data_IF_068854771556
#
_entry.id   IF_068854771556
#
_cell.length_a   1.000
_cell.length_b   1.000
_cell.length_c   1.000
_cell.angle_alpha   90.00
_cell.angle_beta   90.00
_cell.angle_gamma   90.00
#
_symmetry.space_group_name_H-M   'P 1'
#
loop_
_entity.id
_entity.type
_entity.pdbx_description
1 polymer ?
#
# COMPACT_ATOMS: atom_id res chain seq x y z
N UNK A 1 -9.01 -12.74 11.84
CA UNK A 1 -7.72 -12.01 12.80
C UNK A 1 -6.41 -11.48 12.38
N UNK A 2 -5.93 -12.90 11.63
CA UNK A 2 -4.68 -12.32 11.14
C UNK A 2 -4.22 -11.66 10.25
N UNK A 3 -5.54 -11.33 9.49
CA UNK A 3 -5.00 -9.95 8.77
C UNK A 3 -5.43 -8.66 9.28
N UNK A 4 -5.94 -8.16 9.53
CA UNK A 4 -6.58 -6.87 11.13
C UNK A 4 -5.28 -6.42 11.97
N UNK A 5 -4.11 -8.16 12.50
CA UNK A 5 -3.24 -7.70 13.01
C UNK A 5 -1.99 -7.07 12.72
N UNK A 6 -1.94 -7.91 11.33
CA UNK A 6 -1.35 -7.47 10.09
C UNK A 6 -1.20 -6.06 9.75
N UNK A 7 -2.36 -5.93 9.48
CA UNK A 7 -2.49 -4.55 8.76
C UNK A 7 -2.11 -3.18 9.95
N UNK A 8 -2.63 -3.30 11.26
CA UNK A 8 -2.38 -2.43 12.55
C UNK A 8 -0.74 -2.78 12.65
N UNK A 9 -0.20 -3.54 12.77
CA UNK A 9 1.47 -3.85 12.39
C UNK A 9 1.86 -2.86 11.74
N UNK A 10 1.49 -2.94 10.26
CA UNK A 10 1.84 -3.03 9.48
C UNK A 10 1.59 -0.78 9.35
N UNK A 11 0.64 -0.51 9.54
CA UNK A 11 0.05 0.67 9.69
C UNK A 11 1.04 1.57 11.27
N UNK A 12 0.96 1.07 11.70
CA UNK A 12 1.98 1.54 12.96
C UNK A 12 3.64 1.90 12.61
N UNK A 13 3.88 0.93 12.23
CA UNK A 13 5.55 0.88 11.50
C UNK A 13 5.54 1.63 10.44
N UNK A 14 4.14 2.01 9.59
CA UNK A 14 4.34 3.21 8.44
C UNK A 14 4.27 4.47 8.90
N UNK A 15 4.26 4.78 10.44
CA UNK A 15 3.37 5.87 10.82
C UNK A 15 4.84 6.25 11.21
N UNK A 16 5.82 5.35 12.00
CA UNK A 16 6.99 5.45 12.61
C UNK A 16 8.09 5.82 11.54
N UNK A 17 8.21 5.00 10.09
CA UNK A 17 8.79 5.28 9.09
C UNK A 17 8.81 6.57 8.65
N UNK A 18 7.55 7.05 8.60
CA UNK A 18 6.71 8.27 8.19
C UNK A 18 7.73 9.66 8.76
N UNK A 19 7.90 9.60 9.98
CA UNK A 19 8.49 10.16 11.21
C UNK A 19 10.36 10.14 10.66
N UNK A 20 10.69 9.11 10.42
CA UNK A 20 11.94 8.60 10.53
C UNK A 20 12.66 9.00 9.10
N UNK A 21 12.26 8.54 8.24
CA UNK A 21 12.70 8.57 6.78
C UNK A 21 11.87 9.76 5.85
N UNK A 22 12.57 9.77 4.71
CA UNK A 22 11.28 10.68 3.49
C UNK A 22 10.58 10.13 3.31
N UNK A 23 9.60 11.34 3.08
CA UNK A 23 8.12 10.29 2.32
C UNK A 23 8.57 9.94 0.55
N UNK A 24 9.56 10.09 0.12
CA UNK A 24 9.70 9.56 -1.21
C UNK A 24 10.76 7.39 -0.89
N UNK A 25 11.63 7.81 0.14
CA UNK A 25 11.89 6.34 0.78
C UNK A 25 10.92 5.49 1.06
N UNK A 26 10.25 5.99 1.98
CA UNK A 26 8.72 5.60 2.52
C UNK A 26 8.11 4.74 1.60
N UNK A 27 7.60 5.44 0.29
CA UNK A 27 6.68 5.27 -0.41
C UNK A 27 7.67 3.71 -1.16
N UNK A 28 9.09 3.92 -1.57
CA UNK A 28 9.66 3.16 -2.14
C UNK A 28 9.50 2.18 -1.86
N UNK A 29 9.60 1.51 -0.74
CA UNK A 29 8.95 0.29 0.15
C UNK A 29 7.93 -0.32 0.11
N UNK A 30 6.96 0.86 0.40
CA UNK A 30 5.29 0.73 0.29
C UNK A 30 4.82 -0.01 -1.31
N UNK A 31 5.71 0.56 -1.87
CA UNK A 31 5.30 0.16 -3.54
C UNK A 31 6.14 -1.01 -3.96
N UNK A 32 6.75 -1.93 -2.92
CA UNK A 32 7.46 -2.47 -3.25
C UNK A 32 6.55 -4.19 -3.23
N UNK A 33 5.01 -3.56 -2.54
CA UNK A 33 4.08 -4.75 -2.36
C UNK A 33 3.60 -5.21 -3.44
N UNK A 34 3.32 -4.83 -4.39
CA UNK A 34 2.81 -5.92 -5.64
C UNK A 34 4.21 -6.81 -5.95
N UNK A 35 5.53 -6.66 -5.69
CA UNK A 35 6.71 -7.44 -6.14
C UNK A 35 6.22 -8.55 -5.39
N UNK A 36 6.22 -8.25 -3.74
CA UNK A 36 5.99 -9.45 -2.73
C UNK A 36 4.65 -10.19 -3.44
N UNK A 37 3.66 -9.38 -3.86
CA UNK A 37 2.51 -10.03 -3.57
C UNK A 37 2.63 -10.83 -4.70
N UNK A 38 2.82 -10.59 -6.65
CA UNK A 38 3.64 -11.49 -7.03
C UNK A 38 4.39 -12.34 -6.83
N UNK A 39 5.53 -12.72 -5.70
CA UNK A 39 6.07 -13.80 -5.50
C UNK A 39 5.37 -14.35 -4.54
N UNK A 40 4.40 -14.20 -3.67
CA UNK A 40 4.08 -15.16 -2.74
C UNK A 40 2.09 -15.68 -2.85
N UNK A 41 1.70 -14.91 -4.41
CA UNK A 41 0.35 -14.98 -4.54
C UNK A 41 0.43 -16.82 -4.93
N UNK A 42 1.10 -17.07 -5.89
CA UNK A 42 0.86 -18.70 -6.17
C UNK A 42 1.13 -19.23 -4.77
N UNK A 43 2.14 -19.49 -3.77
CA UNK A 43 1.81 -20.33 -2.75
C UNK A 43 0.62 -20.39 -1.69
N UNK A 44 -0.28 -19.25 -1.83
CA UNK A 44 -1.41 -18.81 -1.09
C UNK A 44 -2.50 -18.65 -1.89
N UNK A 45 -2.72 -17.99 -2.80
CA UNK A 45 -3.82 -17.58 -3.69
C UNK A 45 -3.80 -18.71 -4.92
N UNK A 46 -3.47 -19.38 -4.88
CA UNK A 46 -3.05 -20.07 -6.08
C UNK A 46 -3.49 -19.70 -7.79
N UNK A 47 -2.64 -18.19 -7.48
CA UNK A 47 -2.60 -17.60 -9.16
C UNK A 47 -1.28 -18.10 -9.31
N UNK A 48 -1.38 -18.24 -10.96
CA UNK A 48 -0.40 -18.72 -11.56
C UNK A 48 0.75 -17.48 -12.08
N UNK A 49 2.04 -17.28 -11.58
CA UNK A 49 3.00 -16.22 -11.75
C UNK A 49 3.18 -16.77 -12.66
N UNK A 50 3.12 -15.57 -13.72
CA UNK A 50 3.89 -15.74 -15.51
C UNK A 50 4.45 -14.99 -15.04
N UNK A 51 5.57 -15.12 -16.11
CA UNK A 51 7.16 -14.22 -16.26
C UNK A 51 6.37 -12.90 -16.46
N UNK A 52 5.58 -12.31 -17.66
CA UNK A 52 5.14 -11.05 -17.97
C UNK A 52 4.49 -10.73 -16.99
N UNK A 53 3.96 -11.42 -15.60
CA UNK A 53 2.94 -10.07 -14.81
C UNK A 53 4.83 -10.31 -13.48
N UNK A 54 5.18 -11.16 -13.34
CA UNK A 54 6.11 -10.61 -12.72
C UNK A 54 7.59 -9.72 -13.55
N UNK A 55 7.94 -9.69 -14.33
CA UNK A 55 8.51 -8.48 -15.38
C UNK A 55 8.00 -7.19 -15.27
N UNK A 56 6.55 -7.17 -15.32
CA UNK A 56 5.25 -6.05 -15.01
C UNK A 56 5.87 -5.41 -13.41
N UNK A 57 5.69 -6.19 -12.96
CA UNK A 57 5.84 -5.91 -11.24
C UNK A 57 6.88 -5.43 -11.14
N UNK A 58 8.36 -6.30 -11.93
CA UNK A 58 9.49 -5.76 -11.52
C UNK A 58 9.84 -4.30 -12.33
N UNK A 59 9.18 -4.15 -13.35
CA UNK A 59 9.38 -2.88 -13.96
C UNK A 59 8.65 -1.80 -13.48
N UNK A 60 7.67 -1.74 -13.01
CA UNK A 60 7.07 -0.95 -12.28
C UNK A 60 7.59 -0.55 -10.84
N UNK A 61 8.45 -1.63 -9.79
CA UNK A 61 9.15 -1.30 -8.96
C UNK A 61 10.66 -0.61 -9.18
N UNK A 62 11.36 -0.77 -10.48
CA UNK A 62 12.46 -0.20 -10.90
C UNK A 62 12.29 1.26 -11.28
N UNK A 63 10.66 1.43 -11.35
CA UNK A 63 10.32 2.76 -12.21
C UNK A 63 10.23 3.68 -10.36
N UNK A 64 10.02 2.94 -9.50
CA UNK A 64 9.45 3.33 -7.87
C UNK A 64 11.07 4.06 -7.73
N UNK A 65 12.23 3.55 -7.85
CA UNK A 65 13.51 3.61 -7.64
C UNK A 65 14.27 4.70 -8.08
N UNK A 66 14.02 4.82 -9.71
CA UNK A 66 14.07 6.10 -9.96
C UNK A 66 13.58 7.40 -9.73
N UNK A 67 12.36 7.59 -9.10
CA UNK A 67 11.74 8.15 -8.23
C UNK A 67 12.28 8.38 -7.43
N UNK A 68 12.43 7.99 -6.24
CA UNK A 68 12.63 7.80 -4.78
C UNK A 68 14.40 7.78 -4.76
N UNK A 69 15.14 7.75 -5.08
CA UNK A 69 16.35 7.44 -5.23
C UNK A 69 17.17 7.30 -3.87
N UNK A 70 17.26 5.57 -4.03
CA UNK A 70 17.67 5.23 -2.22
C UNK A 70 18.90 5.11 -2.40
N UNK A 71 19.68 5.42 -3.15
CA UNK A 71 21.16 5.36 -2.88
C UNK A 71 22.15 6.19 -1.74
N UNK A 72 21.65 6.74 -1.15
CA UNK A 72 22.04 7.46 -0.13
C UNK A 72 21.71 6.90 1.32
N UNK A 73 21.25 5.62 1.18
CA UNK A 73 20.52 5.67 2.75
C UNK A 73 21.42 3.98 3.68
N UNK A 74 21.71 4.29 4.76
CA UNK A 74 22.24 3.55 5.36
C UNK A 74 20.87 2.76 6.36
N UNK A 75 21.05 1.53 6.78
CA UNK A 75 20.28 0.51 7.38
C UNK A 75 20.12 1.56 8.99
N UNK A 76 18.76 2.49 9.10
CA UNK A 76 18.09 3.13 9.76
C UNK A 76 17.13 2.33 9.99
N UNK A 77 16.52 2.20 11.93
CA UNK A 77 15.32 1.98 12.29
C UNK A 77 13.52 2.24 11.00
N UNK A 78 14.48 3.60 10.75
CA UNK A 78 13.37 3.58 9.90
C UNK A 78 13.03 3.25 8.70
N UNK A 79 13.92 3.05 7.81
CA UNK A 79 14.33 1.58 6.96
C UNK A 79 14.16 0.69 6.96
N UNK A 80 13.87 0.21 8.44
CA UNK A 80 13.68 -1.39 8.73
C UNK A 80 12.37 -1.48 8.82
N UNK A 81 11.87 -0.66 9.84
CA UNK A 81 9.98 -0.24 9.55
C UNK A 81 9.50 0.00 8.27
N UNK A 82 10.00 0.82 7.00
CA UNK A 82 9.76 0.82 5.96
C UNK A 82 9.52 -0.40 5.28
N UNK A 83 10.44 -1.45 5.23
CA UNK A 83 10.56 -2.98 4.93
C UNK A 83 9.79 -3.69 5.08
N UNK A 84 9.77 -3.79 6.65
CA UNK A 84 8.58 -4.70 7.46
C UNK A 84 7.13 -4.21 7.36
N UNK A 85 6.68 -2.89 6.95
CA UNK A 85 5.41 -2.39 6.42
C UNK A 85 5.29 -3.11 5.59
N UNK A 86 6.34 -2.88 3.90
CA UNK A 86 5.44 -3.92 3.12
C UNK A 86 5.05 -5.22 3.14
N UNK A 87 6.10 -5.84 4.01
CA UNK A 87 5.84 -7.28 4.12
C UNK A 87 4.52 -7.46 5.08
N UNK A 88 4.53 -6.74 6.20
CA UNK A 88 2.81 -6.84 6.56
C UNK A 88 1.64 -6.35 5.96
N UNK A 89 2.06 -5.43 4.80
CA UNK A 89 0.91 -5.18 3.95
C UNK A 89 0.52 -6.09 2.86
N UNK A 90 1.87 -6.39 2.16
CA UNK A 90 1.46 -7.78 1.79
C UNK A 90 0.72 -9.22 1.94
N UNK A 91 1.55 -9.34 3.25
CA UNK A 91 0.21 -10.46 4.20
C UNK A 91 -0.91 -9.81 4.17
N UNK A 92 -1.59 -8.34 4.58
CA UNK A 92 -3.13 -8.49 4.47
C UNK A 92 -3.55 -7.94 3.21
N UNK A 93 -2.98 -8.00 2.41
CA UNK A 93 -3.19 -8.18 1.18
C UNK A 93 -3.93 -9.71 0.44
N UNK A 94 -2.98 -10.51 0.72
CA UNK A 94 -2.89 -11.95 0.61
C UNK A 94 -4.16 -12.05 1.61
N UNK A 95 -4.39 -11.85 2.56
CA UNK A 95 -4.97 -12.16 3.41
C UNK A 95 -6.90 -11.82 3.40
N UNK A 96 -6.72 -10.74 2.85
CA UNK A 96 -8.20 -10.24 2.56
C UNK A 96 -8.15 -10.55 0.77
N UNK A 97 -7.35 -10.90 0.18
CA UNK A 97 -7.94 -11.80 -1.32
C UNK A 97 -8.21 -12.94 -0.84
N UNK A 98 -8.14 -14.01 0.28
CA UNK A 98 -8.28 -14.87 0.48
C UNK A 98 -9.54 -15.02 1.38
N UNK A 99 -10.24 -13.94 2.10
CA UNK A 99 -11.21 -13.38 2.90
C UNK A 99 -12.61 -13.31 1.93
N UNK A 100 -12.43 -12.63 1.07
CA UNK A 100 -12.69 -12.51 -0.36
C UNK A 100 -13.69 -13.39 -0.70
N UNK A 101 -12.94 -14.04 -0.92
CA UNK A 101 -13.93 -15.87 -1.16
C UNK A 101 -15.16 -16.45 -0.36
N UNK A 102 -15.15 -15.93 0.80
CA UNK A 102 -15.94 -16.58 1.58
C UNK A 102 -16.65 -15.73 2.35
N UNK A 103 -16.25 -14.41 2.50
CA UNK A 103 -16.90 -13.16 3.14
C UNK A 103 -17.03 -12.14 2.33
N UNK A 104 -18.25 -11.61 3.08
CA UNK A 104 -19.10 -10.01 2.59
C UNK A 104 -18.03 -9.08 2.47
N UNK A 105 -17.98 -8.02 1.67
CA UNK A 105 -17.04 -6.95 2.06
C UNK A 105 -17.59 -6.32 3.01
N UNK A 106 -18.68 -6.17 3.53
CA UNK A 106 -19.53 -5.50 4.72
C UNK A 106 -18.82 -5.99 6.07
N UNK A 107 -18.56 -7.38 6.03
CA UNK A 107 -17.85 -8.36 7.17
C UNK A 107 -16.45 -7.84 7.38
N UNK A 108 -15.78 -8.26 5.88
CA UNK A 108 -14.28 -7.60 6.37
C UNK A 108 -13.95 -6.27 6.65
N UNK A 109 -14.92 -5.35 6.06
CA UNK A 109 -14.56 -4.06 6.73
C UNK A 109 -15.28 -3.43 8.08
N UNK A 110 -16.00 -4.49 8.60
CA UNK A 110 -16.95 -4.36 9.99
C UNK A 110 -15.49 -5.00 11.02
N UNK A 111 -15.10 -5.98 10.81
CA UNK A 111 -14.07 -6.38 11.67
C UNK A 111 -12.29 -5.76 11.48
N UNK A 112 -12.47 -5.20 10.24
CA UNK A 112 -11.33 -4.17 10.37
C UNK A 112 -11.63 -2.88 11.17
N UNK A 113 -12.10 -2.39 11.01
CA UNK A 113 -12.69 -1.25 11.74
C UNK A 113 -13.10 -0.80 13.49
N UNK A 114 -13.64 -2.10 13.58
CA UNK A 114 -13.81 -3.04 14.85
C UNK A 114 -12.10 -3.04 15.47
N UNK A 115 -11.69 -3.83 14.76
CA UNK A 115 -10.06 -4.55 15.28
C UNK A 115 -9.14 -2.70 15.50
N UNK A 116 -9.46 -2.34 14.29
CA UNK A 116 -8.56 -0.97 14.37
C UNK A 116 -9.11 0.01 15.52
N UNK A 117 -10.14 0.06 15.98
CA UNK A 117 -10.19 0.59 17.13
C UNK A 117 -9.79 0.75 18.43
N UNK A 118 -10.09 -1.22 18.68
CA UNK A 118 -10.38 -1.53 19.67
C UNK A 118 -8.35 -1.51 19.92
N UNK A 119 -7.60 -1.95 19.09
CA UNK A 119 -5.82 -2.07 19.16
C UNK A 119 -5.76 -0.62 19.12
N UNK A 120 -6.48 0.47 18.13
CA UNK A 120 -5.88 1.69 18.39
C UNK A 120 -5.75 2.66 20.04
N UNK A 121 -6.88 2.26 20.11
CA UNK A 121 -7.35 2.77 21.72
C UNK A 121 -6.29 2.02 22.76
N UNK A 122 -6.10 0.37 22.54
CA UNK A 122 -4.86 0.12 23.51
C UNK A 122 -3.96 0.39 23.14
N UNK A 123 -3.72 1.14 22.30
CA UNK A 123 -1.95 1.32 22.06
C UNK A 123 -1.78 3.30 22.24
N UNK A 124 -3.10 4.21 21.64
CA UNK A 124 -3.09 5.20 22.53
C UNK A 124 -3.05 5.52 24.04
N UNK A 125 -3.51 4.65 24.43
CA UNK A 125 -4.14 4.73 25.98
C UNK A 125 -3.01 3.93 26.80
N UNK A 126 -1.90 3.12 26.25
CA UNK A 126 -0.81 2.60 27.22
C UNK A 126 -0.39 3.17 28.31
N UNK A 127 -0.03 4.57 28.33
CA UNK A 127 0.45 5.29 29.54
C UNK A 127 -0.88 6.35 29.81
N UNK A 128 -1.83 5.38 29.95
CA UNK A 128 -3.18 6.79 30.41
C UNK A 128 -3.64 7.84 30.15
N UNK A 129 -2.61 8.15 28.96
CA UNK A 129 -3.07 9.77 28.58
C UNK A 129 -3.43 9.86 27.08
N UNK A 130 -4.63 9.74 26.83
CA UNK A 130 -5.40 9.88 25.21
C UNK A 130 -5.44 11.70 24.96
N UNK A 131 -4.68 11.75 24.16
CA UNK A 131 -4.99 13.09 23.13
C UNK A 131 -6.23 13.46 22.30
N UNK A 132 -7.17 13.96 23.14
CA UNK A 132 -8.18 14.22 22.05
C UNK A 132 -7.91 15.42 21.28
N UNK A 133 -8.18 14.74 19.99
CA UNK A 133 -8.62 16.07 18.85
C UNK A 133 -8.72 17.66 18.86
N UNK A 134 -8.23 18.58 18.58
CA UNK A 134 -8.81 19.71 18.89
C UNK A 134 -9.96 20.01 17.94
N UNK A 135 -10.80 21.06 17.79
CA UNK A 135 -12.18 21.88 17.15
C UNK A 135 -11.48 21.60 16.15
N UNK A 136 -10.15 22.20 15.80
CA UNK A 136 -9.54 22.59 14.19
C UNK A 136 -9.35 21.27 13.46
N UNK A 137 -8.53 20.12 14.52
CA UNK A 137 -8.16 18.98 13.99
C UNK A 137 -9.15 17.90 13.90
N UNK A 138 -10.20 17.82 14.36
CA UNK A 138 -11.09 16.82 14.21
C UNK A 138 -11.70 16.90 13.01
N UNK A 139 -11.81 17.75 11.92
CA UNK A 139 -12.63 17.66 10.44
C UNK A 139 -11.61 16.44 9.97
N UNK A 140 -10.10 16.90 9.97
CA UNK A 140 -9.20 16.39 9.47
C UNK A 140 -9.39 15.10 9.84
N UNK A 141 -9.43 14.43 11.17
CA UNK A 141 -9.23 13.19 11.54
C UNK A 141 -10.58 11.87 11.01
N UNK A 142 -11.44 13.16 10.84
CA UNK A 142 -12.91 12.63 10.29
C UNK A 142 -12.60 12.36 8.83
N UNK A 143 -11.82 13.15 8.16
CA UNK A 143 -11.67 12.84 6.62
C UNK A 143 -11.16 11.52 6.65
N UNK A 144 -10.17 11.59 6.62
CA UNK A 144 -8.77 10.81 7.04
C UNK A 144 -9.31 9.36 7.32
N UNK A 145 -10.13 9.17 8.41
CA UNK A 145 -10.84 7.93 8.60
C UNK A 145 -11.86 7.68 7.56
N UNK A 146 -12.67 8.15 7.21
CA UNK A 146 -13.71 8.24 5.88
C UNK A 146 -13.21 7.56 4.20
N UNK A 147 -12.03 8.56 4.52
CA UNK A 147 -10.86 7.96 3.58
C UNK A 147 -10.38 6.85 3.21
N UNK A 148 -9.81 6.62 4.16
CA UNK A 148 -9.44 5.24 4.55
C UNK A 148 -10.48 3.75 4.40
N UNK A 149 -11.93 3.85 5.32
CA UNK A 149 -12.67 3.36 5.02
C UNK A 149 -13.17 3.05 3.22
N UNK A 150 -12.99 3.96 2.48
CA UNK A 150 -13.30 4.20 1.28
C UNK A 150 -12.32 3.42 0.88
N UNK A 151 -11.23 3.53 0.82
CA UNK A 151 -9.80 3.05 -0.11
C UNK A 151 -9.94 1.48 0.19
N UNK A 152 -10.15 1.34 1.86
CA UNK A 152 -10.48 -0.25 1.97
C UNK A 152 -11.53 -1.10 1.84
N UNK A 153 -12.62 0.10 1.34
CA UNK A 153 -13.37 -0.57 0.63
C UNK A 153 -13.34 -1.14 -1.11
N UNK A 154 -12.57 -0.12 -1.66
CA UNK A 154 -12.48 -0.17 -3.23
C UNK A 154 -11.41 -1.19 -3.56
N UNK A 155 -10.17 -1.36 -2.64
CA UNK A 155 -9.22 -2.52 -2.74
C UNK A 155 -9.75 -3.68 -2.26
N UNK A 156 -10.37 -3.94 -1.32
CA UNK A 156 -11.29 -4.97 -0.86
C UNK A 156 -12.25 -5.75 -2.37
N UNK A 157 -13.21 -5.14 -2.97
CA UNK A 157 -13.60 -4.83 -3.78
C UNK A 157 -13.04 -5.04 -4.85
N UNK A 158 -11.61 -4.53 -5.36
CA UNK A 158 -11.21 -5.10 -6.59
C UNK A 158 -10.50 -6.51 -6.48
N UNK A 159 -10.50 -6.27 -5.19
CA UNK A 159 -9.25 -8.06 -4.88
C UNK A 159 -10.41 -9.03 -4.80
N UNK A 160 -11.79 -8.84 -4.83
CA UNK A 160 -13.21 -9.73 -4.92
C UNK A 160 -13.17 -10.05 -6.63
N UNK A 161 -12.83 -8.99 -7.32
CA UNK A 161 -13.09 -8.64 -8.71
C UNK A 161 -12.22 -9.39 -9.87
N UNK A 162 -10.82 -9.16 -9.20
CA UNK A 162 -9.56 -9.56 -10.21
C UNK A 162 -8.54 -10.26 -8.92
N UNK A 163 -7.93 -11.24 -10.12
CA UNK A 163 -6.15 -11.50 -9.08
C UNK A 163 -5.50 -10.45 -8.50
N UNK A 164 -4.74 -11.04 -7.38
CA UNK A 164 -4.11 -9.90 -6.57
C UNK A 164 -2.91 -9.10 -7.22
N UNK A 165 -2.49 -10.06 -8.27
CA UNK A 165 -1.00 -10.08 -8.93
C UNK A 165 -1.38 -8.70 -9.82
N UNK A 166 -3.21 -8.62 -10.20
CA UNK A 166 -3.38 -7.84 -11.60
C UNK A 166 -3.63 -6.39 -10.56
N UNK A 167 -4.80 -6.30 -9.18
CA UNK A 167 -4.86 -5.48 -9.00
C UNK A 167 -3.68 -4.58 -7.73
N UNK A 168 -2.60 -5.34 -7.31
CA UNK A 168 -1.52 -4.55 -6.73
C UNK A 168 -0.65 -3.55 -7.59
N UNK A 169 -0.41 -3.80 -8.52
CA UNK A 169 0.59 -3.17 -9.51
C UNK A 169 -0.16 -2.07 -10.00
N UNK A 170 -1.51 -2.04 -10.18
CA UNK A 170 -1.80 -0.62 -10.38
C UNK A 170 -2.46 0.47 -8.89
N UNK A 171 -1.87 0.09 -7.87
CA UNK A 171 -1.64 1.24 -6.97
C UNK A 171 -0.63 1.58 -7.12
N UNK A 172 0.60 1.50 -7.87
CA UNK A 172 1.41 2.53 -8.72
C UNK A 172 0.75 3.84 -9.34
N UNK A 173 -0.06 3.86 -9.74
CA UNK A 173 -0.58 5.04 -9.93
C UNK A 173 -0.72 5.95 -9.39
N UNK A 174 -0.54 6.27 -8.22
CA UNK A 174 -1.08 6.17 -6.69
C UNK A 174 0.34 7.65 -6.70
N UNK A 175 1.57 7.45 -7.40
CA UNK A 175 3.07 7.76 -7.46
C UNK A 175 2.97 8.90 -8.17
N UNK A 176 2.20 9.02 -9.41
CA UNK A 176 2.09 10.23 -10.19
C UNK A 176 1.78 11.45 -9.72
N UNK A 177 0.34 10.84 -9.03
CA UNK A 177 -0.69 11.77 -8.11
C UNK A 177 -0.43 12.04 -7.19
N UNK A 178 0.51 11.47 -6.30
CA UNK A 178 1.35 11.88 -4.95
C UNK A 178 1.94 13.21 -5.15
N UNK A 179 2.90 12.45 -6.47
CA UNK A 179 3.79 13.61 -6.78
C UNK A 179 3.61 14.87 -7.33
N UNK A 180 2.01 14.78 -8.05
CA UNK A 180 1.03 16.18 -8.70
C UNK A 180 0.75 16.71 -7.76
N UNK A 181 0.22 16.04 -6.23
CA UNK A 181 0.03 16.60 -5.30
C UNK A 181 1.22 17.42 -4.66
N UNK A 182 2.05 16.40 -4.25
CA UNK A 182 3.20 17.38 -3.87
C UNK A 182 3.63 18.80 -4.51
N UNK A 183 4.02 18.37 -5.77
CA UNK A 183 4.07 20.00 -6.72
C UNK A 183 2.73 20.77 -6.61
N UNK A 184 1.68 20.99 -6.15
CA UNK A 184 0.58 21.91 -6.54
C UNK A 184 0.41 22.26 -4.76
N UNK A 185 0.82 21.79 -3.82
CA UNK A 185 -0.02 21.85 -3.01
C UNK A 185 1.63 22.10 -1.25
N UNK A 186 2.65 21.48 -1.85
CA UNK A 186 3.68 21.88 -0.98
C UNK A 186 4.64 22.11 -1.41
N UNK A 187 4.50 23.22 -2.93
CA UNK A 187 5.69 23.49 -4.08
C UNK A 187 7.01 22.40 -4.01
N UNK A 188 6.91 21.52 -3.85
CA UNK A 188 7.79 20.76 -3.95
C UNK A 188 8.71 20.44 -5.84
N UNK A 189 9.74 20.73 -6.15
CA UNK A 189 10.39 20.92 -7.08
C UNK A 189 9.76 19.94 -8.10
N UNK A 190 9.45 19.85 -9.34
CA UNK A 190 9.52 19.28 -10.27
C UNK A 190 10.52 18.48 -10.74
N UNK A 191 10.79 16.92 -10.44
CA UNK A 191 11.99 16.54 -11.35
C UNK A 191 11.96 15.46 -11.98
N UNK A 192 13.13 15.68 -13.15
CA UNK A 192 12.58 14.55 -14.27
C UNK A 192 12.67 13.53 -14.16
N UNK A 193 13.65 12.44 -13.00
CA UNK A 193 13.41 11.53 -12.57
C UNK A 193 11.81 11.21 -12.52
N UNK A 194 11.06 11.75 -11.48
CA UNK A 194 9.48 11.72 -11.58
C UNK A 194 8.77 11.18 -12.73
N UNK A 195 8.63 11.96 -13.95
CA UNK A 195 8.58 11.57 -15.32
C UNK A 195 8.96 10.95 -15.76
N UNK A 196 9.97 10.18 -15.84
CA UNK A 196 10.72 9.17 -16.13
C UNK A 196 10.26 7.94 -15.03
N UNK A 197 9.99 7.80 -14.03
CA UNK A 197 9.36 6.84 -13.40
C UNK A 197 8.26 6.66 -13.51
N UNK A 198 7.84 7.72 -13.59
CA UNK A 198 5.85 7.76 -14.05
C UNK A 198 5.32 7.21 -15.51
N UNK A 199 6.21 7.54 -16.27
CA UNK A 199 6.12 6.85 -17.92
C UNK A 199 6.49 5.19 -17.13
N UNK A 200 7.39 4.40 -17.07
CA UNK A 200 7.45 3.41 -16.73
C UNK A 200 6.58 2.61 -16.10
N UNK A 201 6.21 3.28 -14.99
CA UNK A 201 5.18 2.89 -13.87
C UNK A 201 4.00 2.48 -14.77
N UNK A 202 3.59 3.59 -15.12
CA UNK A 202 1.98 3.60 -16.08
C UNK A 202 2.15 2.67 -17.53
N UNK A 203 3.43 2.14 -18.27
CA UNK A 203 3.74 1.49 -18.71
C UNK A 203 3.60 -0.22 -18.26
N UNK A 204 4.64 -0.41 -17.09
CA UNK A 204 4.27 -1.31 -16.49
C UNK A 204 2.91 -2.21 -16.26
N UNK A 205 1.83 -1.28 -15.67
CA UNK A 205 0.83 -1.34 -15.51
C UNK A 205 0.23 -1.78 -16.31
N UNK A 206 0.42 -0.96 -17.37
CA UNK A 206 -0.38 -0.85 -19.01
C UNK A 206 0.18 -2.84 -19.53
N UNK A 207 1.31 -3.04 -19.49
CA UNK A 207 1.43 -4.35 -20.06
C UNK A 207 1.01 -5.74 -18.74
N UNK A 208 0.58 -5.05 -17.37
CA UNK A 208 0.89 -5.90 -16.83
C UNK A 208 -1.21 -6.66 -16.97
N UNK A 209 -2.14 -5.55 -17.22
CA UNK A 209 -3.11 -5.17 -17.79
C UNK A 209 -3.28 -6.04 -18.41
N UNK A 210 -2.85 -5.89 -19.73
CA UNK A 210 -3.05 -6.92 -20.81
C UNK A 210 -2.54 -8.03 -20.95
N UNK A 211 -1.54 -8.64 -20.53
CA UNK A 211 -1.47 -10.06 -19.60
C UNK A 211 -2.21 -10.45 -19.30
N UNK A 212 -2.82 -10.09 -18.49
CA UNK A 212 -4.41 -10.29 -17.81
C UNK A 212 -5.62 -10.89 -17.90
N UNK A 213 -5.65 -9.88 -19.42
CA UNK A 213 -6.71 -10.32 -20.40
C UNK A 213 -6.39 -11.62 -21.42
N UNK A 214 -4.89 -12.12 -21.94
CA UNK A 214 -4.96 -13.50 -22.87
C UNK A 214 -4.82 -14.70 -21.99
N UNK A 215 -4.91 -13.95 -20.63
CA UNK A 215 -4.67 -15.50 -19.69
C UNK A 215 -6.24 -16.11 -19.36
N UNK A 216 -7.45 -15.19 -19.48
CA UNK A 216 -8.81 -15.71 -19.46
C UNK A 216 -9.46 -15.72 -21.03
N UNK A 217 -8.49 -15.92 -21.96
CA UNK A 217 -9.50 -16.28 -23.54
C UNK A 217 -8.55 -18.44 -23.34
#
# INVERSE_FOLDING_TARGET
MTRNITHFIGQNLWFFALNAITLAQLFAFEFSVPVWVALFAPFFLSEKLTLKRFTAASIGFIGILIVARPDQIGLTPGILAAALCAICFTGTGIATKLLTRRQSITCILFWLTMMQAILGVLCAGYDFQITIPSKSTLPWVILIGFAGLTAHFCITRALQLADAMVVYPMDFVRLPIATAVGVLFFDEPIQIFVFIGAVIILGANFLNIMSSRNTQT
#
